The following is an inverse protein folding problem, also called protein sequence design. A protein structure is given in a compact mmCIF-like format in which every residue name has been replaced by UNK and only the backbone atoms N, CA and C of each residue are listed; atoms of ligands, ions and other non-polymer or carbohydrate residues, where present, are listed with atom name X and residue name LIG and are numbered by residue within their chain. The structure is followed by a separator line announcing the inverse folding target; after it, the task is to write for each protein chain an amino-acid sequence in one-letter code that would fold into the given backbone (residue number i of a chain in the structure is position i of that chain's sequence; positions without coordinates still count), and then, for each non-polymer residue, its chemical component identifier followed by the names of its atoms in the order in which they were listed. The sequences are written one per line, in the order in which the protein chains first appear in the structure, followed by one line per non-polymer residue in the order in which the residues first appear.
data_IF_247337331475
#
_entry.id   IF_247337331475
#
_cell.length_a   1.000
_cell.length_b   1.000
_cell.length_c   1.000
_cell.angle_alpha   90.00
_cell.angle_beta   90.00
_cell.angle_gamma   90.00
#
_symmetry.space_group_name_H-M   'P 1'
#
loop_
_entity.id
_entity.type
_entity.pdbx_description
1 polymer ?
#
# COMPACT_ATOMS: atom_id res chain seq x y z
N UNK A 1 2.05 -2.34 33.19
CA UNK A 1 1.79 -1.43 31.83
C UNK A 1 2.76 -1.02 30.77
N UNK A 2 3.18 -1.45 30.32
CA UNK A 2 4.32 -1.10 28.88
C UNK A 2 4.57 0.69 29.36
N UNK A 3 5.50 0.82 29.16
CA UNK A 3 6.23 2.28 29.18
C UNK A 3 5.33 3.09 27.94
N UNK A 4 5.27 2.98 26.75
CA UNK A 4 4.56 3.15 25.40
C UNK A 4 3.45 3.44 25.89
N UNK A 5 2.27 2.87 26.89
CA UNK A 5 1.31 3.72 26.75
C UNK A 5 0.69 4.70 27.92
N UNK A 6 2.26 5.02 27.96
CA UNK A 6 2.02 6.18 28.89
C UNK A 6 2.79 7.59 27.89
N UNK A 7 3.53 7.15 26.35
CA UNK A 7 4.26 8.25 25.76
C UNK A 7 2.34 9.50 25.09
N UNK A 8 3.05 10.44 24.58
CA UNK A 8 2.01 11.14 24.16
C UNK A 8 2.04 10.46 22.08
N UNK A 9 1.59 11.10 21.31
CA UNK A 9 1.62 10.38 20.18
C UNK A 9 2.76 11.22 19.70
N UNK A 10 3.18 12.18 19.66
CA UNK A 10 4.44 13.22 19.11
C UNK A 10 5.71 12.46 19.70
N UNK A 11 5.71 11.72 20.75
CA UNK A 11 7.00 11.01 21.48
C UNK A 11 6.72 9.38 20.75
N UNK A 12 5.70 8.79 20.57
CA UNK A 12 5.49 7.70 20.12
C UNK A 12 6.34 7.78 18.48
N UNK A 13 5.35 8.41 18.05
CA UNK A 13 6.12 8.74 16.10
C UNK A 13 7.40 9.23 16.35
N UNK A 14 7.71 10.09 17.29
CA UNK A 14 9.52 10.40 16.90
C UNK A 14 10.39 9.02 17.54
N UNK A 15 10.12 8.17 17.79
CA UNK A 15 10.62 6.88 18.66
C UNK A 15 10.21 5.93 17.67
N UNK A 16 9.27 6.14 16.90
CA UNK A 16 9.10 5.11 15.72
C UNK A 16 9.94 5.03 15.17
N UNK A 17 10.44 6.51 14.61
CA UNK A 17 11.05 6.97 13.37
C UNK A 17 12.53 6.72 13.46
N UNK A 18 12.95 6.74 14.79
CA UNK A 18 14.26 6.81 15.20
C UNK A 18 14.48 5.55 14.96
N UNK A 19 13.61 4.31 15.93
CA UNK A 19 14.07 3.28 15.56
C UNK A 19 14.04 2.44 14.22
N UNK A 20 13.24 3.14 13.23
CA UNK A 20 13.07 2.98 11.70
C UNK A 20 14.49 2.63 11.16
N UNK A 21 14.88 4.35 11.09
CA UNK A 21 16.22 4.88 10.96
C UNK A 21 17.39 3.83 11.29
N UNK A 22 17.30 3.83 12.67
CA UNK A 22 18.40 2.56 12.99
C UNK A 22 18.29 0.98 13.26
N UNK A 23 17.19 0.67 12.44
CA UNK A 23 16.67 -0.48 11.85
C UNK A 23 17.69 -0.36 10.30
N UNK A 24 17.79 0.18 9.69
CA UNK A 24 18.05 0.68 8.47
C UNK A 24 19.36 1.00 8.40
N UNK A 25 19.64 1.23 9.57
CA UNK A 25 21.49 1.08 9.29
C UNK A 25 22.09 -0.13 9.91
N UNK A 26 21.66 -0.36 10.67
CA UNK A 26 21.86 -2.11 11.01
C UNK A 26 21.95 -2.82 9.89
N UNK A 27 20.50 -3.08 8.95
CA UNK A 27 20.44 -3.65 7.99
C UNK A 27 21.19 -3.82 6.99
N UNK A 28 21.93 -2.73 6.78
CA UNK A 28 23.01 -2.30 6.08
C UNK A 28 24.11 -2.72 5.99
N UNK A 29 24.46 -2.27 7.66
CA UNK A 29 25.79 -3.19 7.53
C UNK A 29 25.55 -4.59 8.00
N UNK A 30 24.36 -5.49 8.60
CA UNK A 30 24.27 -6.18 9.04
C UNK A 30 24.39 -7.10 7.23
N UNK A 31 23.88 -6.50 5.97
CA UNK A 31 24.09 -7.19 4.35
C UNK A 31 25.31 -6.68 4.57
N UNK A 32 26.28 -5.53 4.48
CA UNK A 32 27.76 -5.65 4.19
C UNK A 32 28.87 -6.87 5.11
N UNK A 33 28.37 -6.94 5.92
CA UNK A 33 28.96 -7.98 7.24
C UNK A 33 28.88 -9.42 6.69
N UNK A 34 27.63 -9.33 5.87
CA UNK A 34 27.38 -11.15 5.30
C UNK A 34 28.00 -11.15 3.92
N UNK A 35 28.20 -9.91 2.82
CA UNK A 35 28.62 -9.83 1.90
C UNK A 35 30.14 -10.51 1.90
N UNK A 36 31.06 -9.65 3.19
CA UNK A 36 32.42 -10.11 3.07
C UNK A 36 32.25 -11.46 3.71
N UNK A 37 31.27 -12.17 4.47
CA UNK A 37 31.48 -13.09 5.05
C UNK A 37 31.38 -14.37 3.91
N UNK A 38 30.45 -14.05 3.09
CA UNK A 38 30.37 -14.96 1.70
C UNK A 38 31.69 -15.00 1.24
N UNK A 39 31.87 -13.97 0.53
CA UNK A 39 33.32 -13.55 -0.18
C UNK A 39 34.31 -14.51 0.08
N UNK A 40 34.63 -14.35 1.85
CA UNK A 40 35.73 -15.37 2.32
C UNK A 40 35.16 -16.43 2.15
N UNK A 41 34.26 -16.87 2.48
CA UNK A 41 33.90 -18.79 2.73
C UNK A 41 33.96 -18.92 0.96
N UNK A 42 33.49 -18.04 0.06
CA UNK A 42 33.73 -18.59 -1.59
C UNK A 42 35.30 -18.94 -1.43
N UNK A 43 36.28 -17.39 -1.08
CA UNK A 43 38.02 -18.35 -1.30
C UNK A 43 37.87 -19.35 -1.01
N UNK A 44 37.89 -19.59 0.56
CA UNK A 44 38.14 -20.94 0.77
C UNK A 44 37.47 -22.02 0.61
N UNK A 45 36.19 -22.52 0.17
CA UNK A 45 35.74 -22.99 -0.60
C UNK A 45 36.75 -23.63 -1.67
N UNK A 46 36.66 -22.25 -2.63
CA UNK A 46 37.51 -22.47 -3.85
C UNK A 46 38.99 -23.19 -3.43
N UNK A 47 39.76 -22.84 -2.29
CA UNK A 47 41.24 -23.34 -2.10
C UNK A 47 40.97 -24.72 -1.50
N UNK A 48 39.90 -24.95 -0.60
CA UNK A 48 40.24 -26.19 -0.59
C UNK A 48 39.56 -27.40 -1.01
N UNK A 49 38.50 -27.07 -2.47
CA UNK A 49 37.43 -27.82 -3.52
C UNK A 49 36.47 -28.52 -2.51
N UNK A 50 35.99 -27.24 -1.34
CA UNK A 50 34.92 -27.72 -0.75
C UNK A 50 33.07 -27.17 -1.13
N UNK A 51 32.40 -27.87 -0.93
CA UNK A 51 30.80 -27.18 -1.08
C UNK A 51 30.24 -26.24 -0.36
N UNK A 52 31.02 -26.37 0.94
CA UNK A 52 30.66 -25.83 2.36
C UNK A 52 31.78 -24.96 2.79
N UNK A 53 31.75 -24.03 3.98
CA UNK A 53 32.64 -23.56 4.50
C UNK A 53 32.16 -23.41 5.84
N UNK A 54 32.83 -23.65 7.19
CA UNK A 54 32.28 -23.12 8.67
C UNK A 54 33.25 -22.18 9.22
N UNK A 55 33.07 -20.41 9.46
CA UNK A 55 33.59 -19.30 9.88
C UNK A 55 33.44 -19.27 11.28
N UNK A 56 34.11 -19.60 12.35
CA UNK A 56 34.12 -19.39 14.02
C UNK A 56 34.12 -17.97 14.13
N UNK A 57 33.17 -17.62 14.71
CA UNK A 57 33.05 -16.31 15.74
C UNK A 57 33.89 -16.33 16.76
N UNK A 58 34.91 -15.28 17.76
CA UNK A 58 35.42 -15.54 18.85
C UNK A 58 34.59 -16.13 19.90
N UNK A 59 33.00 -15.16 20.36
CA UNK A 59 32.27 -15.44 21.21
C UNK A 59 30.88 -15.61 21.09
N UNK A 60 30.41 -16.01 20.21
CA UNK A 60 28.99 -15.77 19.88
C UNK A 60 28.42 -16.86 19.06
N UNK A 61 29.14 -17.36 17.80
CA UNK A 61 28.50 -18.18 17.05
C UNK A 61 29.32 -18.83 15.89
N UNK A 62 28.34 -19.20 14.86
CA UNK A 62 29.46 -19.84 13.54
C UNK A 62 28.16 -18.82 12.04
N UNK A 63 29.44 -18.71 11.39
CA UNK A 63 28.55 -18.70 10.03
C UNK A 63 28.73 -19.70 9.08
N UNK A 64 27.97 -20.75 8.48
CA UNK A 64 27.76 -21.23 7.40
C UNK A 64 27.69 -20.74 6.16
N UNK A 65 28.75 -20.89 5.43
CA UNK A 65 28.74 -20.30 3.71
C UNK A 65 28.78 -21.39 3.07
N UNK A 66 27.78 -21.90 2.41
CA UNK A 66 27.58 -22.91 1.30
C UNK A 66 27.15 -22.89 -0.12
N UNK A 67 27.72 -23.01 -0.84
CA UNK A 67 26.92 -23.33 -2.32
C UNK A 67 25.94 -24.52 -2.36
N UNK A 68 24.79 -23.37 -2.82
CA UNK A 68 23.01 -24.06 -3.48
C UNK A 68 23.14 -24.20 -4.78
N UNK A 69 22.68 -25.25 -5.31
CA UNK A 69 21.86 -24.81 -6.88
C UNK A 69 20.49 -24.73 -7.04
N UNK A 70 19.77 -23.91 -7.60
CA UNK A 70 18.64 -24.16 -7.59
C UNK A 70 18.53 -24.52 -9.46
N UNK A 71 17.46 -25.33 -9.48
CA UNK A 71 17.10 -25.52 -10.89
C UNK A 71 15.42 -24.66 -11.69
N UNK A 72 16.03 -23.70 -12.26
CA UNK A 72 14.93 -23.40 -13.44
C UNK A 72 14.29 -24.52 -14.71
N UNK A 73 13.74 -24.99 -14.73
CA UNK A 73 13.14 -25.95 -16.04
C UNK A 73 12.57 -24.63 -16.88
N UNK A 74 13.23 -24.54 -17.42
CA UNK A 74 13.32 -23.52 -18.73
C UNK A 74 12.09 -23.98 -20.51
N UNK A 75 12.21 -25.66 -20.24
CA UNK A 75 10.68 -26.57 -21.09
C UNK A 75 10.88 -27.57 -20.48
N UNK A 76 9.64 -27.73 -19.96
CA UNK A 76 8.78 -28.53 -19.06
C UNK A 76 8.73 -29.52 -19.96
N UNK A 77 7.94 -29.48 -20.99
CA UNK A 77 7.47 -30.46 -22.24
C UNK A 77 8.93 -31.24 -22.76
N UNK A 78 9.86 -30.48 -22.93
CA UNK A 78 11.59 -31.15 -23.62
C UNK A 78 12.08 -32.17 -22.47
N UNK A 79 11.64 -31.60 -21.32
CA UNK A 79 11.86 -32.72 -19.90
C UNK A 79 11.49 -33.85 -19.81
N UNK A 80 10.07 -33.57 -20.29
CA UNK A 80 9.12 -35.36 -20.13
C UNK A 80 9.05 -35.99 -21.43
N UNK A 81 9.59 -35.18 -22.37
CA UNK A 81 10.09 -36.13 -23.43
C UNK A 81 11.56 -36.46 -23.34
N UNK A 82 12.46 -36.37 -22.53
CA UNK A 82 13.57 -36.83 -22.33
C UNK A 82 13.93 -37.61 -21.07
N UNK A 83 12.50 -37.35 -20.08
CA UNK A 83 13.09 -38.50 -18.51
C UNK A 83 11.83 -39.23 -18.99
N UNK A 84 10.55 -38.56 -19.26
CA UNK A 84 9.31 -40.00 -19.91
C UNK A 84 8.35 -39.32 -18.69
N UNK A 85 7.12 -39.12 -19.09
CA UNK A 85 6.18 -38.82 -18.32
C UNK A 85 5.47 -39.37 -17.32
N UNK A 86 5.66 -40.34 -17.03
CA UNK A 86 5.59 -41.35 -15.67
C UNK A 86 6.38 -40.51 -15.05
N UNK A 87 7.90 -40.16 -14.78
CA UNK A 87 8.84 -40.04 -14.00
C UNK A 87 8.23 -38.75 -13.61
N UNK A 88 8.15 -37.58 -14.27
CA UNK A 88 7.63 -36.45 -14.09
C UNK A 88 6.18 -36.18 -13.31
N UNK A 89 5.40 -36.80 -13.65
CA UNK A 89 4.00 -36.84 -12.70
C UNK A 89 4.32 -37.50 -11.67
N UNK A 90 5.34 -38.12 -11.30
CA UNK A 90 5.76 -39.02 -10.14
C UNK A 90 6.05 -38.12 -9.23
N UNK A 91 7.49 -37.25 -9.49
CA UNK A 91 8.24 -36.55 -8.88
C UNK A 91 8.27 -35.50 -9.26
N UNK A 92 7.74 -34.74 -10.09
CA UNK A 92 7.02 -33.13 -10.10
C UNK A 92 5.78 -33.07 -9.58
N UNK A 93 5.52 -31.51 -8.93
CA UNK A 93 4.83 -30.89 -8.36
C UNK A 93 3.92 -29.55 -9.09
N UNK A 94 2.99 -29.38 -10.17
CA UNK A 94 3.31 -28.50 -10.70
C UNK A 94 1.92 -27.68 -9.76
N UNK A 95 2.11 -26.44 -9.39
CA UNK A 95 1.30 -25.88 -9.07
C UNK A 95 1.03 -24.47 -9.65
N UNK A 96 0.08 -24.06 -9.79
CA UNK A 96 -0.66 -23.09 -10.47
C UNK A 96 -1.17 -22.06 -9.80
N UNK A 97 -1.03 -20.96 -9.82
CA UNK A 97 -1.55 -19.65 -8.97
C UNK A 97 -2.31 -18.60 -9.57
N UNK A 98 -3.96 -18.51 -9.85
CA UNK A 98 -4.86 -17.63 -10.67
C UNK A 98 -4.37 -16.43 -9.81
N UNK A 99 -4.02 -14.82 -10.04
CA UNK A 99 -4.26 -13.63 -9.46
C UNK A 99 -4.80 -13.08 -10.94
N UNK A 100 -6.17 -12.46 -9.48
CA UNK A 100 -7.10 -10.95 -10.84
C UNK A 100 -6.20 -10.06 -10.29
N UNK A 101 -6.13 -9.42 -11.16
CA UNK A 101 -5.84 -7.85 -11.18
C UNK A 101 -7.04 -7.15 -11.54
N UNK A 102 -7.84 -5.96 -10.68
CA UNK A 102 -8.66 -4.92 -11.02
C UNK A 102 -7.89 -4.05 -11.52
N UNK A 103 -9.15 -3.45 -12.44
CA UNK A 103 -8.43 -2.09 -12.81
C UNK A 103 -8.94 -0.46 -11.09
N UNK A 104 -7.86 0.22 -11.48
CA UNK A 104 -8.46 1.23 -10.55
C UNK A 104 -8.96 1.64 -9.60
N UNK A 105 -10.35 2.03 -10.75
CA UNK A 105 -11.68 2.74 -10.69
C UNK A 105 -12.57 1.61 -10.37
N UNK A 106 -12.27 0.57 -10.91
CA UNK A 106 -13.44 -1.07 -10.81
C UNK A 106 -12.89 -1.10 -9.64
N UNK A 107 -11.85 -1.69 -9.16
CA UNK A 107 -11.49 -2.06 -7.75
C UNK A 107 -12.19 -1.05 -6.57
N UNK A 108 -12.02 0.50 -6.53
CA UNK A 108 -12.41 1.30 -5.93
C UNK A 108 -14.12 1.41 -5.80
N UNK A 109 -14.45 1.19 -6.98
CA UNK A 109 -16.42 0.73 -6.86
C UNK A 109 -16.86 -0.31 -6.28
N UNK A 110 -16.14 -1.88 -6.56
CA UNK A 110 -16.26 -2.28 -5.80
C UNK A 110 -16.02 -2.64 -4.36
N UNK A 111 -15.29 -2.01 -4.07
CA UNK A 111 -14.75 -1.55 -2.62
C UNK A 111 -15.82 -0.97 -2.27
N UNK A 112 -16.31 0.03 -2.97
CA UNK A 112 -17.46 1.06 -2.31
C UNK A 112 -18.87 0.36 -1.85
N UNK A 113 -19.24 -0.24 -2.91
CA UNK A 113 -20.23 -1.46 -2.90
C UNK A 113 -20.83 -2.27 -1.83
N UNK A 114 -18.93 -2.80 -1.60
CA UNK A 114 -19.30 -4.39 -0.78
C UNK A 114 -19.09 -3.46 1.13
N UNK A 115 -18.60 -1.92 1.24
CA UNK A 115 -18.43 -1.54 2.24
C UNK A 115 -19.42 -0.41 2.49
N UNK A 116 -20.44 -0.57 1.28
CA UNK A 116 -21.72 0.55 1.51
C UNK A 116 -20.85 2.33 1.76
N UNK A 117 -20.07 2.28 1.39
CA UNK A 117 -19.10 3.94 1.67
C UNK A 117 -19.79 4.57 0.02
N UNK A 118 -21.05 4.68 -0.12
CA UNK A 118 -21.64 6.05 -1.09
C UNK A 118 -23.03 6.42 -0.76
N UNK A 119 -23.11 6.93 -1.69
CA UNK A 119 -24.75 8.15 -1.24
C UNK A 119 -25.08 8.34 -2.44
N UNK A 120 -26.50 8.06 -2.33
CA UNK A 120 -26.94 9.10 -4.05
C UNK A 120 -28.08 10.15 -3.38
N UNK A 121 -28.03 10.34 -2.25
CA UNK A 121 -29.26 11.36 -1.71
C UNK A 121 -28.33 12.57 -2.23
N UNK A 122 -27.35 13.29 -2.72
CA UNK A 122 -26.86 14.32 -3.17
C UNK A 122 -25.62 14.30 -4.51
N UNK A 123 -25.88 14.93 -5.51
CA UNK A 123 -25.02 15.38 -6.00
C UNK A 123 -23.98 15.87 -5.45
N UNK A 124 -22.60 16.01 -6.08
CA UNK A 124 -21.48 16.98 -5.70
C UNK A 124 -21.79 18.07 -5.96
N UNK A 125 -22.91 18.77 -6.93
CA UNK A 125 -22.92 19.77 -6.91
C UNK A 125 -24.15 20.46 -5.50
N UNK A 126 -24.79 19.83 -5.68
CA UNK A 126 -26.01 20.32 -3.93
C UNK A 126 -25.55 20.05 -3.08
N UNK A 127 -24.08 19.14 -3.16
CA UNK A 127 -23.64 19.17 -2.02
C UNK A 127 -22.90 20.02 -1.36
N UNK A 128 -21.49 20.44 -2.40
CA UNK A 128 -21.21 21.93 -2.25
C UNK A 128 -21.57 23.16 -2.50
N UNK A 129 -23.34 23.12 -2.45
CA UNK A 129 -24.07 24.77 -2.25
C UNK A 129 -24.22 24.84 -0.42
N UNK A 130 -24.12 23.35 0.12
CA UNK A 130 -24.80 22.53 1.46
C UNK A 130 -23.52 22.94 2.62
N UNK A 131 -22.11 22.90 2.42
CA UNK A 131 -21.41 23.15 2.53
C UNK A 131 -21.17 23.76 3.96
N UNK A 132 -20.42 23.73 5.40
CA UNK A 132 -20.41 24.30 5.97
C UNK A 132 -19.10 25.72 5.98
N UNK A 133 -18.18 25.77 5.25
CA UNK A 133 -17.70 26.90 4.42
C UNK A 133 -18.32 27.12 3.17
N UNK A 134 -18.34 28.28 3.30
CA UNK A 134 -19.47 29.15 1.79
C UNK A 134 -18.18 29.20 0.97
N UNK A 135 -18.82 28.60 -0.41
CA UNK A 135 -17.97 28.32 -1.62
C UNK A 135 -18.68 29.22 -2.80
N UNK A 136 -17.92 29.99 -3.21
CA UNK A 136 -18.42 30.93 -4.42
C UNK A 136 -18.62 30.29 -5.66
N UNK A 137 -19.09 30.68 -6.92
CA UNK A 137 -18.99 30.18 -8.22
C UNK A 137 -18.08 29.79 -8.84
N UNK A 138 -16.83 30.30 -8.77
CA UNK A 138 -15.78 29.88 -9.42
C UNK A 138 -15.21 29.12 -8.27
N UNK A 139 -15.20 28.92 -7.18
CA UNK A 139 -14.64 27.91 -6.74
C UNK A 139 -15.19 26.64 -6.59
N UNK A 140 -16.63 26.73 -6.51
CA UNK A 140 -17.36 25.35 -6.87
C UNK A 140 -17.42 24.86 -7.99
N UNK A 141 -16.96 25.62 -9.54
CA UNK A 141 -16.43 25.15 -10.48
C UNK A 141 -15.28 24.36 -10.36
N UNK A 142 -14.12 25.12 -9.84
CA UNK A 142 -12.97 24.59 -9.49
C UNK A 142 -13.06 23.15 -8.86
N UNK A 143 -14.01 23.27 -7.62
CA UNK A 143 -13.95 21.63 -6.74
C UNK A 143 -14.72 20.49 -7.61
N UNK A 144 -15.62 21.08 -8.73
CA UNK A 144 -16.06 19.94 -9.46
C UNK A 144 -15.61 19.18 -10.30
N UNK A 145 -14.55 19.64 -10.92
CA UNK A 145 -13.56 19.56 -11.70
C UNK A 145 -12.33 18.80 -11.15
N UNK A 146 -12.01 19.12 -10.04
CA UNK A 146 -10.82 18.54 -9.45
C UNK A 146 -10.95 17.74 -8.38
N UNK A 147 -12.42 17.24 -7.47
CA UNK A 147 -12.75 16.78 -6.52
C UNK A 147 -12.93 15.42 -7.03
N UNK A 148 -11.67 14.06 -6.71
CA UNK A 148 -11.95 12.66 -7.04
C UNK A 148 -12.52 11.93 -6.19
N UNK A 149 -12.90 12.05 -4.64
CA UNK A 149 -12.88 10.94 -3.81
C UNK A 149 -12.28 10.26 -3.33
N UNK A 150 -11.12 11.07 -3.21
CA UNK A 150 -9.79 10.79 -2.56
C UNK A 150 -8.96 11.79 -1.61
N UNK A 151 -9.77 11.38 -0.24
CA UNK A 151 -8.93 11.92 0.84
C UNK A 151 -8.43 13.06 1.30
N UNK A 152 -6.84 12.27 1.20
CA UNK A 152 -5.62 13.27 0.82
C UNK A 152 -5.62 14.16 -0.70
N UNK A 153 -5.69 13.62 -1.43
CA UNK A 153 -5.62 14.71 -2.77
C UNK A 153 -6.76 15.52 -2.39
N UNK A 154 -8.10 15.31 -2.03
CA UNK A 154 -9.75 15.92 -2.22
C UNK A 154 -9.44 17.24 -1.05
N UNK A 155 -8.67 16.71 0.25
CA UNK A 155 -8.24 17.86 1.62
C UNK A 155 -7.26 19.01 0.70
N UNK A 156 -6.08 18.49 0.30
CA UNK A 156 -5.60 19.29 -0.35
C UNK A 156 -6.22 20.43 -1.28
N UNK A 157 -7.31 19.47 -2.40
CA UNK A 157 -7.55 20.54 -2.97
C UNK A 157 -9.03 21.39 -2.42
N UNK A 158 -9.56 21.15 -1.33
CA UNK A 158 -10.03 22.31 -0.91
C UNK A 158 -9.39 23.07 -0.05
N UNK A 159 -8.42 22.58 0.46
CA UNK A 159 -7.32 23.96 1.41
C UNK A 159 -6.85 24.77 0.48
N UNK A 160 -6.97 24.65 -0.93
CA UNK A 160 -5.67 24.83 -2.04
C UNK A 160 -7.06 26.23 -2.80
N UNK A 161 -8.45 25.81 -2.92
CA UNK A 161 -9.29 26.87 -3.59
C UNK A 161 -9.74 27.33 -2.22
N UNK A 162 -10.09 26.90 -1.10
CA UNK A 162 -10.57 27.97 -0.25
C UNK A 162 -9.54 28.75 0.55
N UNK A 163 -8.39 28.81 -0.39
CA UNK A 163 -7.54 30.05 -0.05
C UNK A 163 -6.56 29.86 1.36
N UNK A 164 -6.87 28.76 1.87
CA UNK A 164 -5.92 28.17 2.88
C UNK A 164 -4.55 27.46 2.73
N UNK A 165 -4.14 26.95 1.84
CA UNK A 165 -3.13 26.54 0.80
C UNK A 165 -2.49 26.76 0.06
N UNK A 166 -1.75 28.38 0.26
CA UNK A 166 -0.95 29.24 -0.85
C UNK A 166 0.69 29.25 -1.11
N UNK A 167 1.10 29.62 -1.98
CA UNK A 167 2.36 29.37 -2.43
C UNK A 167 3.29 29.90 -1.26
N UNK A 168 4.12 29.36 -0.54
CA UNK A 168 4.76 29.33 0.67
C UNK A 168 3.60 28.91 1.86
N UNK A 169 2.91 28.47 2.36
CA UNK A 169 2.31 27.96 3.26
C UNK A 169 2.88 26.23 3.32
N UNK A 170 2.78 25.72 4.30
CA UNK A 170 3.11 24.29 4.53
C UNK A 170 1.71 24.10 4.91
N UNK A 171 1.51 22.89 4.17
CA UNK A 171 0.28 21.62 4.40
C UNK A 171 -0.37 22.10 5.98
N UNK A 172 0.55 21.35 7.14
CA UNK A 172 0.50 21.70 8.46
C UNK A 172 -0.16 22.94 8.84
N UNK A 173 0.38 23.87 8.56
CA UNK A 173 -0.03 25.40 8.56
C UNK A 173 -1.04 25.61 7.92
N UNK A 174 -1.72 25.30 6.64
CA UNK A 174 -2.95 25.46 5.86
C UNK A 174 -4.10 24.80 7.01
N UNK A 175 -3.44 23.64 7.33
CA UNK A 175 -4.85 22.52 8.01
C UNK A 175 -4.73 22.93 9.32
N UNK A 176 -4.26 23.37 10.00
CA UNK A 176 -4.43 24.44 11.64
C UNK A 176 -5.26 25.93 11.30
N UNK A 177 -5.27 26.31 10.11
CA UNK A 177 -5.57 27.38 9.79
C UNK A 177 -7.18 27.59 9.22
N UNK A 178 -7.86 25.94 8.62
CA UNK A 178 -8.88 26.21 7.92
C UNK A 178 -9.65 25.08 8.97
N UNK A 179 -11.16 25.47 8.85
CA UNK A 179 -12.38 24.94 9.33
C UNK A 179 -11.81 22.99 9.64
N UNK A 180 -12.26 22.43 10.13
CA UNK A 180 -12.21 21.12 10.13
C UNK A 180 -13.23 20.60 8.89
N UNK A 181 -12.86 19.83 8.30
CA UNK A 181 -13.25 19.73 6.55
C UNK A 181 -13.44 17.99 6.47
N UNK A 182 -13.58 17.63 8.18
CA UNK A 182 -13.41 16.24 7.55
C UNK A 182 -14.99 15.50 7.02
N UNK A 183 -16.22 16.31 7.70
CA UNK A 183 -17.37 15.77 7.53
C UNK A 183 -17.67 16.06 5.55
N UNK A 184 -16.99 17.32 5.67
CA UNK A 184 -16.94 17.61 3.92
C UNK A 184 -16.14 16.53 2.74
N UNK A 185 -14.86 16.19 3.45
CA UNK A 185 -14.15 15.21 2.43
C UNK A 185 -15.06 13.86 2.63
N UNK A 186 -15.71 13.49 3.80
CA UNK A 186 -16.28 12.32 3.79
C UNK A 186 -17.58 11.97 3.12
N UNK A 187 -18.27 13.00 3.07
CA UNK A 187 -19.52 13.06 1.90
C UNK A 187 -19.19 13.06 0.66
N UNK A 188 -17.79 14.42 0.30
CA UNK A 188 -17.50 13.56 -1.04
C UNK A 188 -16.57 13.29 -1.55
N UNK A 189 -16.08 12.25 -0.80
CA UNK A 189 -16.06 10.69 -0.77
C UNK A 189 -16.71 9.75 -1.36
N UNK A 190 -17.72 9.57 -0.82
CA UNK A 190 -19.42 8.98 -0.54
C UNK A 190 -20.25 9.18 -2.19
N UNK A 191 -19.98 10.49 -2.19
CA UNK A 191 -21.30 11.18 -3.66
C UNK A 191 -19.76 10.49 -4.99
N UNK A 192 -18.57 10.79 -4.81
CA UNK A 192 -17.56 10.70 -5.83
C UNK A 192 -17.85 8.98 -6.26
N UNK A 193 -17.97 7.81 -5.04
CA UNK A 193 -18.10 6.30 -5.00
C UNK A 193 -19.31 6.39 -5.59
N UNK A 194 -20.53 6.96 -5.45
CA UNK A 194 -21.98 6.93 -6.39
C UNK A 194 -21.75 7.05 -7.90
N UNK A 195 -20.94 8.14 -8.08
CA UNK A 195 -20.27 8.69 -9.79
C UNK A 195 -20.15 6.89 -10.38
N UNK A 196 -19.01 6.47 -9.65
CA UNK A 196 -18.64 5.59 -10.18
C UNK A 196 -19.43 4.25 -9.87
N UNK A 197 -19.86 4.24 -9.23
CA UNK A 197 -20.88 2.84 -9.13
C UNK A 197 -22.10 3.04 -10.67
N UNK A 198 -22.78 4.35 -10.56
CA UNK A 198 -23.44 4.64 -11.93
C UNK A 198 -22.18 4.48 -13.07
N UNK A 199 -21.37 4.78 -12.88
CA UNK A 199 -20.34 4.84 -14.52
C UNK A 199 -20.42 3.10 -14.88
N UNK A 200 -19.91 2.29 -14.10
CA UNK A 200 -20.08 1.35 -13.95
C UNK A 200 -21.18 -0.10 -14.43
N UNK A 201 -22.23 0.73 -13.42
CA UNK A 201 -23.74 -0.39 -13.45
C UNK A 201 -24.61 0.22 -14.02
N UNK A 202 -25.29 -0.47 -14.30
CA UNK A 202 -27.33 0.14 -15.32
C UNK A 202 -27.55 0.73 -13.93
N UNK A 203 -28.09 1.48 -14.10
CA UNK A 203 -29.30 2.07 -13.33
C UNK A 203 -30.34 1.23 -13.09
N UNK A 204 -30.90 0.94 -13.81
CA UNK A 204 -32.01 -0.35 -13.96
C UNK A 204 -31.52 -1.57 -13.35
N UNK A 205 -32.14 -2.05 -12.25
CA UNK A 205 -31.59 -3.39 -11.33
C UNK A 205 -30.43 -2.93 -10.44
N UNK A 206 -29.94 -1.54 -10.22
CA UNK A 206 -28.71 -1.17 -9.56
C UNK A 206 -28.35 -1.99 -8.75
N UNK A 207 -29.70 -2.12 -7.45
CA UNK A 207 -29.69 -2.65 -5.97
C UNK A 207 -29.60 -3.89 -6.11
N UNK A 208 -30.19 -4.67 -7.11
CA UNK A 208 -29.63 -5.98 -6.80
C UNK A 208 -28.21 -6.50 -7.65
N UNK A 209 -27.94 -5.29 -8.61
CA UNK A 209 -26.85 -5.74 -9.10
C UNK A 209 -25.39 -5.69 -7.85
N UNK A 210 -25.73 -4.48 -7.03
CA UNK A 210 -24.71 -4.49 -5.83
C UNK A 210 -24.78 -5.45 -5.08
N UNK A 211 -26.18 -6.13 -4.56
CA UNK A 211 -26.58 -6.92 -3.80
C UNK A 211 -25.93 -8.22 -4.44
N UNK A 212 -25.72 -8.69 -5.54
CA UNK A 212 -25.30 -9.80 -5.96
C UNK A 212 -23.46 -10.10 -5.85
N UNK A 213 -23.05 -8.18 -6.17
CA UNK A 213 -21.49 -7.96 -6.14
C UNK A 213 -21.26 -8.13 -4.48
N UNK A 214 -21.71 -7.90 -3.32
CA UNK A 214 -21.49 -7.98 -2.25
C UNK A 214 -21.50 -10.05 -1.86
N UNK A 215 -22.54 -10.54 -2.59
CA UNK A 215 -22.41 -11.72 -2.28
C UNK A 215 -21.42 -12.68 -3.18
N UNK A 216 -20.29 -11.88 -3.75
CA UNK A 216 -18.85 -12.63 -4.68
C UNK A 216 -18.01 -11.74 -4.10
N UNK A 217 -17.81 -11.29 -3.35
CA UNK A 217 -16.51 -10.73 -3.06
C UNK A 217 -16.66 -9.99 -1.42
N UNK A 218 -15.46 -10.16 -1.19
CA UNK A 218 -15.11 -9.91 0.36
C UNK A 218 -14.20 -8.76 0.30
N UNK A 219 -14.51 -7.74 0.85
CA UNK A 219 -13.53 -6.71 1.21
C UNK A 219 -12.63 -6.71 2.85
N UNK A 220 -11.32 -7.15 2.67
CA UNK A 220 -10.78 -7.35 4.07
C UNK A 220 -10.40 -5.60 4.13
N UNK A 221 -10.52 -4.79 5.23
CA UNK A 221 -9.92 -3.98 6.14
C UNK A 221 -8.86 -3.85 7.02
N UNK A 222 -7.80 -3.53 6.50
CA UNK A 222 -6.29 -3.23 7.08
C UNK A 222 -5.43 -2.48 7.22
N UNK A 223 -5.82 -2.12 8.63
CA UNK A 223 -5.03 -0.56 9.55
C UNK A 223 -3.90 -0.92 8.78
N UNK A 224 -3.13 0.54 7.86
CA UNK A 224 -1.84 0.86 7.41
C UNK A 224 -1.00 1.78 8.11
N UNK A 225 0.52 1.67 8.52
CA UNK A 225 0.71 3.01 8.83
C UNK A 225 1.88 2.80 8.25
N UNK A 226 2.44 4.70 7.87
CA UNK A 226 3.19 4.92 6.96
C UNK A 226 3.91 6.01 7.66
N UNK A 227 5.86 5.63 7.69
CA UNK A 227 6.13 7.22 8.54
C UNK A 227 6.77 7.85 7.51
N UNK A 228 6.92 8.84 7.92
CA UNK A 228 7.25 10.17 6.71
C UNK A 228 8.39 10.81 7.46
N UNK A 229 9.56 11.16 7.13
CA UNK A 229 10.40 12.24 7.78
C UNK A 229 10.66 13.13 7.23
N UNK A 230 10.63 14.12 8.16
CA UNK A 230 11.13 15.28 7.79
C UNK A 230 12.32 15.50 6.77
N UNK A 231 12.78 16.17 5.53
CA UNK A 231 13.84 16.15 4.94
C UNK A 231 14.58 17.02 5.71
N UNK A 232 16.01 16.82 6.23
CA UNK A 232 16.81 17.50 6.39
C UNK A 232 16.81 19.20 6.28
N UNK A 233 16.43 19.98 6.23
CA UNK A 233 16.64 21.14 5.84
C UNK A 233 18.14 21.23 5.64
#
# INVERSE_FOLDING_TARGET
MSQINKMSDAKLVDRAIMLDNEKKTLDTELTSLKAEIQKRGLLTMMDHNVKYCKMYGDKVGTAIVSESQEIDILNMDRLREIVGDGLVKEKVTESTFTKYKLDKNFDKMIKAVCTGDYTFEYSLEEFLDQMSVPVDTHQKELLLKKLKGDYKADKKTLLSVLGYLTKGTSEAAAEAAAPDLDVELYYISKIKNAELILAFLPEEGIDSTMEAIRRCVIVDSKLKIELAYKDEE
#
